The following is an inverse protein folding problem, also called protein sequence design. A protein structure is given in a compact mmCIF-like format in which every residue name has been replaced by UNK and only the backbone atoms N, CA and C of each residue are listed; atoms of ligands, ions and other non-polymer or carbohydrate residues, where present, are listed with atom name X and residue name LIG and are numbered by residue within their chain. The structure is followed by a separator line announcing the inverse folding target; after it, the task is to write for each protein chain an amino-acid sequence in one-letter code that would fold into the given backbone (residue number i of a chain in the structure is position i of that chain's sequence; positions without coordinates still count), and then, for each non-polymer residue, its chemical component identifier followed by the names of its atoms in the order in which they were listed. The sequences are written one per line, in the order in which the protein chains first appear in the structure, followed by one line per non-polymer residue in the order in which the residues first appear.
data_IF_572707381082
#
_entry.id   IF_572707381082
#
_cell.length_a   1.000
_cell.length_b   1.000
_cell.length_c   1.000
_cell.angle_alpha   90.00
_cell.angle_beta   90.00
_cell.angle_gamma   90.00
#
_symmetry.space_group_name_H-M   'P 1'
#
loop_
_entity.id
_entity.type
_entity.pdbx_description
1 polymer ?
#
# COMPACT_ATOMS: atom_id res chain seq x y z
N UNK A 1 -12.67 -2.87 5.10
CA UNK A 1 -12.45 -2.50 6.48
C UNK A 1 -12.11 -1.83 7.22
N UNK A 2 -12.76 -2.01 8.16
CA UNK A 2 -12.48 -0.44 9.24
C UNK A 2 -11.68 -1.55 10.74
N UNK A 3 -10.65 -1.23 10.73
CA UNK A 3 -10.37 -1.88 12.33
C UNK A 3 -9.57 -1.00 13.20
N UNK A 4 -10.26 -1.16 14.75
CA UNK A 4 -9.85 0.05 15.99
C UNK A 4 -8.76 -0.98 16.66
N UNK A 5 -8.04 0.04 17.10
CA UNK A 5 -7.22 -0.36 17.74
C UNK A 5 -7.33 -0.07 19.01
N UNK A 6 -7.24 -0.70 19.95
CA UNK A 6 -7.46 -0.04 21.67
C UNK A 6 -5.91 0.27 21.99
N UNK A 7 -6.09 1.41 22.17
CA UNK A 7 -4.93 2.49 22.79
C UNK A 7 -4.17 3.13 21.53
N UNK A 8 -4.58 3.12 20.56
CA UNK A 8 -4.18 3.87 19.34
C UNK A 8 -4.30 5.67 19.91
N UNK A 9 -3.25 6.30 19.89
CA UNK A 9 -3.41 7.52 19.76
C UNK A 9 -3.83 8.19 19.03
N UNK A 10 -4.69 9.57 19.31
CA UNK A 10 -5.32 10.47 18.21
C UNK A 10 -4.46 10.72 17.18
N UNK A 11 -4.63 11.43 16.15
CA UNK A 11 -4.25 12.26 15.43
C UNK A 11 -3.45 13.34 15.86
N UNK A 12 -3.92 14.20 16.42
CA UNK A 12 -3.67 14.84 17.18
C UNK A 12 -2.14 14.71 17.75
N UNK A 13 -2.63 13.91 18.92
CA UNK A 13 -1.26 13.32 19.55
C UNK A 13 -0.09 12.51 19.03
N UNK A 14 -0.63 12.02 18.07
CA UNK A 14 0.69 11.51 16.97
C UNK A 14 1.64 13.09 16.29
N UNK A 15 0.87 13.73 16.01
CA UNK A 15 1.26 14.55 15.52
C UNK A 15 2.22 15.81 16.35
N UNK A 16 1.79 16.02 17.79
CA UNK A 16 2.56 16.66 18.85
C UNK A 16 3.27 16.03 19.38
N UNK A 17 3.43 14.40 18.96
CA UNK A 17 4.78 13.52 19.83
C UNK A 17 5.86 13.15 18.51
N UNK A 18 5.39 13.73 16.87
CA UNK A 18 6.13 14.04 15.70
C UNK A 18 6.59 15.16 16.00
N UNK A 19 6.35 16.28 16.41
CA UNK A 19 6.76 17.41 16.50
C UNK A 19 7.66 17.57 17.61
N UNK A 20 8.11 17.29 18.47
CA UNK A 20 8.36 17.21 19.89
C UNK A 20 10.27 16.75 19.41
N UNK A 21 10.92 17.80 19.51
CA UNK A 21 12.25 17.78 19.41
C UNK A 21 12.93 16.39 20.48
N UNK A 22 12.16 16.07 21.38
CA UNK A 22 12.95 15.85 22.74
C UNK A 22 12.26 14.63 22.83
N UNK A 23 11.52 13.71 21.76
CA UNK A 23 10.58 12.59 21.29
C UNK A 23 11.34 11.58 20.64
N UNK A 24 11.65 10.08 21.16
CA UNK A 24 12.10 9.03 20.10
C UNK A 24 11.12 8.77 19.01
N UNK A 25 9.82 9.24 19.30
CA UNK A 25 8.32 9.01 18.81
C UNK A 25 8.36 9.27 17.50
N UNK A 26 9.00 10.07 16.56
CA UNK A 26 9.26 10.34 15.55
C UNK A 26 9.99 9.50 15.04
N UNK A 27 11.15 9.20 15.38
CA UNK A 27 12.42 7.95 14.78
C UNK A 27 11.47 6.51 14.76
N UNK A 28 11.00 6.28 15.47
CA UNK A 28 10.22 5.13 15.78
C UNK A 28 8.95 4.81 14.75
N UNK A 29 8.31 6.11 14.55
CA UNK A 29 7.15 5.98 13.80
C UNK A 29 7.68 6.14 12.21
N UNK A 30 8.58 6.90 12.25
CA UNK A 30 9.26 6.83 10.59
C UNK A 30 9.88 5.29 10.23
N UNK A 31 10.45 4.70 11.54
CA UNK A 31 11.33 3.27 10.75
C UNK A 31 9.86 2.20 10.84
N UNK A 32 8.57 2.26 11.99
CA UNK A 32 7.10 1.74 11.25
C UNK A 32 6.62 1.62 10.02
N UNK A 33 7.05 3.50 10.07
CA UNK A 33 5.83 3.34 8.36
C UNK A 33 6.70 2.76 7.36
N UNK A 34 8.05 3.44 7.36
CA UNK A 34 9.18 2.69 5.99
C UNK A 34 9.15 1.03 6.25
N UNK A 35 8.84 0.47 7.20
CA UNK A 35 9.02 -1.19 7.43
C UNK A 35 7.32 -1.64 6.73
N UNK A 36 6.49 -1.11 6.90
CA UNK A 36 4.92 -1.05 6.05
C UNK A 36 4.93 -0.38 4.49
N UNK A 37 4.93 0.42 4.57
CA UNK A 37 4.92 1.40 3.42
C UNK A 37 6.10 1.32 2.31
N UNK A 38 5.87 1.21 1.21
CA UNK A 38 7.07 1.15 -0.09
C UNK A 38 6.30 2.34 -0.93
N UNK A 39 7.57 2.78 -1.37
CA UNK A 39 7.35 3.54 -2.69
C UNK A 39 8.27 3.84 -3.80
N UNK A 40 8.65 2.14 -3.88
CA UNK A 40 9.97 1.69 -4.44
C UNK A 40 10.00 0.22 -4.79
N UNK A 41 10.82 -0.37 -5.51
CA UNK A 41 10.85 -1.49 -5.77
C UNK A 41 11.97 -2.24 -5.30
N UNK A 42 11.85 -3.27 -4.78
CA UNK A 42 12.74 -4.25 -4.06
C UNK A 42 14.16 -4.07 -4.64
N UNK A 43 14.27 -4.79 -5.57
CA UNK A 43 15.31 -5.02 -6.13
C UNK A 43 16.07 -3.88 -7.15
N UNK A 44 15.52 -2.76 -7.60
CA UNK A 44 16.54 -1.73 -8.22
C UNK A 44 15.37 -0.58 -8.78
N UNK A 45 16.10 0.14 -10.03
CA UNK A 45 15.08 0.53 -10.57
C UNK A 45 13.82 0.11 -11.58
N UNK A 46 13.07 0.62 -11.85
CA UNK A 46 11.61 0.24 -12.70
C UNK A 46 12.29 0.08 -13.76
N UNK A 47 13.99 0.19 -14.56
CA UNK A 47 14.53 0.21 -15.55
C UNK A 47 14.68 -1.65 -15.30
N UNK A 48 15.41 -2.05 -14.17
CA UNK A 48 16.32 -3.29 -13.88
C UNK A 48 15.00 -4.05 -13.48
N UNK A 49 13.55 -3.54 -12.70
CA UNK A 49 13.26 -4.60 -12.43
C UNK A 49 12.07 -5.20 -14.17
N UNK A 50 12.07 -4.09 -15.12
CA UNK A 50 11.59 -4.58 -16.56
C UNK A 50 12.25 -5.58 -17.00
N UNK A 51 14.10 -5.20 -16.82
CA UNK A 51 14.57 -6.15 -17.61
C UNK A 51 14.60 -7.58 -17.13
N UNK A 52 14.78 -7.81 -15.90
CA UNK A 52 14.66 -8.87 -14.76
C UNK A 52 13.31 -9.55 -15.54
N UNK A 53 12.35 -8.62 -15.20
CA UNK A 53 11.04 -9.73 -16.16
C UNK A 53 10.76 -10.09 -16.97
N UNK A 54 11.39 -9.25 -18.67
CA UNK A 54 11.95 -9.51 -19.88
C UNK A 54 12.86 -10.87 -19.70
N UNK A 55 13.65 -11.08 -19.31
CA UNK A 55 14.40 -12.02 -18.86
C UNK A 55 13.43 -13.65 -18.69
N UNK A 56 13.01 -13.48 -17.72
CA UNK A 56 12.13 -14.19 -16.75
C UNK A 56 10.85 -14.85 -17.66
N UNK A 57 9.96 -14.23 -18.33
CA UNK A 57 9.25 -14.06 -19.18
C UNK A 57 9.78 -14.98 -20.85
N UNK A 58 11.14 -15.01 -20.66
CA UNK A 58 11.86 -16.30 -22.05
C UNK A 58 11.75 -17.56 -21.06
N UNK A 59 11.38 -18.26 -20.03
CA UNK A 59 11.16 -19.47 -19.21
C UNK A 59 9.66 -19.90 -19.47
N UNK A 60 9.56 -20.65 -20.30
CA UNK A 60 8.47 -21.35 -20.34
C UNK A 60 7.75 -22.00 -18.69
N UNK A 61 8.26 -22.00 -17.91
CA UNK A 61 7.73 -22.37 -16.28
C UNK A 61 7.04 -20.88 -15.65
N UNK A 62 8.29 -19.50 -16.60
CA UNK A 62 7.64 -18.28 -15.78
C UNK A 62 5.95 -18.29 -15.63
N UNK A 63 5.38 -18.04 -14.28
CA UNK A 63 3.98 -17.71 -14.26
C UNK A 63 4.40 -16.17 -14.28
N UNK A 64 3.29 -15.42 -14.71
CA UNK A 64 2.90 -14.07 -13.72
C UNK A 64 2.10 -13.58 -12.15
N UNK A 65 2.96 -13.64 -11.93
CA UNK A 65 2.10 -13.36 -10.40
C UNK A 65 0.93 -12.58 -10.42
N UNK A 66 0.66 -11.61 -11.18
CA UNK A 66 -0.52 -11.16 -11.34
C UNK A 66 -1.85 -11.78 -11.70
N UNK A 67 -1.55 -13.17 -12.60
CA UNK A 67 -2.54 -14.09 -13.24
C UNK A 67 -2.63 -15.36 -11.97
N UNK A 68 -1.86 -15.76 -11.23
CA UNK A 68 -1.44 -16.96 -9.80
C UNK A 68 -2.03 -16.17 -8.75
N UNK A 69 -2.88 -17.50 -7.84
CA UNK A 69 -2.56 -17.03 -6.55
C UNK A 69 -2.20 -17.38 -5.72
N UNK A 70 -2.05 -15.57 -4.83
CA UNK A 70 -0.85 -16.56 -3.97
C UNK A 70 -0.40 -17.53 -2.92
N UNK A 71 0.83 -18.02 -2.81
CA UNK A 71 0.94 -18.81 -2.34
C UNK A 71 0.85 -18.77 -0.85
N UNK A 72 -0.49 -19.62 0.18
CA UNK A 72 -0.76 -19.42 1.49
C UNK A 72 0.98 -19.26 2.25
N UNK A 73 0.82 -18.76 3.63
CA UNK A 73 1.92 -18.91 4.18
C UNK A 73 2.41 -20.60 5.23
N UNK A 74 2.91 -21.46 5.18
CA UNK A 74 2.99 -22.18 6.04
C UNK A 74 2.50 -22.76 7.27
N UNK A 75 2.20 -23.47 8.00
CA UNK A 75 2.05 -23.48 9.86
C UNK A 75 3.19 -22.64 10.08
N UNK A 76 2.97 -22.37 11.46
CA UNK A 76 4.13 -21.65 12.29
C UNK A 76 4.78 -23.13 12.59
N UNK A 77 6.23 -22.86 12.81
CA UNK A 77 6.65 -23.51 14.05
C UNK A 77 6.38 -23.52 15.79
N UNK A 78 6.12 -24.65 16.18
CA UNK A 78 5.72 -24.75 17.37
C UNK A 78 7.01 -24.51 18.53
N UNK A 79 7.79 -24.72 18.06
CA UNK A 79 9.24 -24.60 18.50
C UNK A 79 9.60 -23.56 19.00
N UNK A 80 10.08 -23.20 20.08
CA UNK A 80 10.72 -21.69 20.46
C UNK A 80 12.15 -21.92 19.82
N UNK A 81 12.45 -20.77 19.30
CA UNK A 81 14.18 -21.11 18.58
C UNK A 81 14.18 -22.10 17.43
N UNK A 82 13.78 -23.02 16.86
CA UNK A 82 13.52 -23.86 16.01
C UNK A 82 14.38 -22.81 14.33
N UNK A 83 15.00 -23.65 13.82
CA UNK A 83 15.55 -22.60 12.64
C UNK A 83 15.54 -24.17 11.50
N UNK A 84 15.85 -25.37 11.86
CA UNK A 84 16.09 -26.55 10.83
C UNK A 84 15.18 -27.65 10.30
N UNK A 85 13.69 -27.29 11.17
CA UNK A 85 12.56 -28.58 11.17
C UNK A 85 11.85 -28.47 9.53
N UNK A 86 11.39 -29.14 8.90
CA UNK A 86 10.55 -29.21 8.04
C UNK A 86 9.50 -27.94 8.45
N UNK A 87 8.87 -27.62 9.16
CA UNK A 87 8.13 -26.19 9.23
C UNK A 87 8.81 -24.91 8.81
N UNK A 88 10.05 -24.80 9.47
CA UNK A 88 10.83 -23.49 9.10
C UNK A 88 11.61 -23.31 7.95
N UNK A 89 11.49 -24.49 7.23
CA UNK A 89 12.27 -24.57 6.06
C UNK A 89 11.11 -24.13 4.91
N UNK A 90 9.98 -24.84 5.19
CA UNK A 90 8.80 -24.77 4.64
C UNK A 90 8.68 -22.73 4.36
N UNK A 91 8.60 -21.98 5.57
CA UNK A 91 9.04 -20.77 6.11
C UNK A 91 9.78 -20.12 5.03
N UNK A 92 11.05 -20.33 5.44
CA UNK A 92 12.05 -19.92 4.65
C UNK A 92 12.02 -20.13 3.02
N UNK A 93 11.20 -20.96 2.32
CA UNK A 93 11.26 -21.15 0.96
C UNK A 93 9.92 -20.58 0.48
N UNK A 94 9.14 -20.11 1.15
CA UNK A 94 7.80 -19.55 0.97
C UNK A 94 8.29 -17.49 1.01
N UNK A 95 8.97 -17.52 2.36
CA UNK A 95 9.97 -16.32 2.58
C UNK A 95 10.66 -15.54 0.93
N UNK A 96 11.27 -16.95 0.85
CA UNK A 96 12.09 -16.68 -0.98
C UNK A 96 11.06 -16.36 -1.60
N UNK A 97 10.28 -16.98 -1.84
CA UNK A 97 8.74 -17.08 -3.16
C UNK A 97 7.43 -15.62 -2.75
N UNK A 98 7.63 -15.27 -1.56
CA UNK A 98 7.35 -13.92 -1.26
C UNK A 98 7.91 -12.54 -2.04
N UNK A 99 8.96 -12.74 -1.48
CA UNK A 99 10.27 -11.65 -1.79
C UNK A 99 10.39 -11.50 -3.45
N UNK A 100 10.83 -13.08 -4.05
CA UNK A 100 10.45 -12.83 -5.48
C UNK A 100 9.51 -12.39 -6.31
N UNK A 101 8.30 -12.68 -5.81
CA UNK A 101 7.27 -12.13 -6.06
C UNK A 101 6.89 -11.25 -6.41
N UNK A 102 7.02 -10.43 -4.99
CA UNK A 102 6.97 -8.87 -5.05
C UNK A 102 7.65 -7.96 -6.01
N UNK A 103 9.09 -8.41 -5.66
CA UNK A 103 10.07 -8.36 -6.56
C UNK A 103 9.89 -7.88 -7.95
N UNK A 104 8.66 -8.81 -8.74
CA UNK A 104 8.87 -9.08 -9.89
C UNK A 104 7.24 -8.46 -9.97
N UNK A 105 6.46 -8.20 -9.25
CA UNK A 105 5.16 -7.60 -9.30
C UNK A 105 5.23 -6.19 -9.87
N UNK A 106 5.92 -5.55 -11.43
CA UNK A 106 5.62 -4.75 -11.83
C UNK A 106 4.29 -5.03 -13.24
N UNK A 107 2.78 -4.32 -12.99
CA UNK A 107 2.06 -4.71 -13.81
C UNK A 107 3.48 -4.37 -15.04
N UNK A 108 2.47 -4.83 -16.63
CA UNK A 108 2.82 -4.27 -17.67
C UNK A 108 2.61 -3.13 -17.87
N UNK A 109 2.06 -2.04 -16.90
CA UNK A 109 2.17 -0.86 -16.91
C UNK A 109 2.55 0.52 -17.55
N UNK A 110 2.60 0.60 -18.57
CA UNK A 110 3.16 1.51 -20.24
C UNK A 110 2.88 2.79 -19.11
N UNK A 111 3.63 3.18 -18.42
CA UNK A 111 2.73 4.55 -17.49
C UNK A 111 2.45 5.38 -18.26
N UNK A 112 2.62 5.77 -19.80
CA UNK A 112 2.43 7.28 -20.78
C UNK A 112 1.11 6.71 -21.06
N UNK A 113 0.71 5.29 -21.60
CA UNK A 113 -0.05 4.85 -22.56
C UNK A 113 -1.47 4.47 -22.06
N UNK A 114 -2.01 5.86 -21.86
CA UNK A 114 -3.81 5.56 -21.41
C UNK A 114 -3.96 6.99 -20.12
N UNK A 115 -2.90 7.03 -19.38
CA UNK A 115 -3.46 7.88 -18.28
C UNK A 115 -3.10 9.32 -18.72
N UNK A 116 -2.01 9.59 -19.35
CA UNK A 116 -1.39 10.90 -19.65
C UNK A 116 -2.12 11.02 -21.18
N UNK A 117 -2.91 10.08 -21.88
CA UNK A 117 -2.85 10.11 -22.98
C UNK A 117 -4.50 10.81 -23.15
N UNK A 118 -4.44 11.95 -22.54
CA UNK A 118 -5.62 12.92 -22.51
C UNK A 118 -5.35 14.12 -22.88
N UNK A 119 -6.60 14.88 -22.88
CA UNK A 119 -6.25 16.55 -24.23
C UNK A 119 -5.72 17.17 -22.76
N UNK A 120 -5.60 17.00 -21.54
CA UNK A 120 -4.92 17.68 -20.72
C UNK A 120 -3.63 17.25 -20.04
N UNK A 121 -3.25 16.42 -20.63
CA UNK A 121 -1.67 15.72 -20.36
C UNK A 121 -1.28 15.54 -18.65
N UNK A 122 -2.78 15.00 -17.80
CA UNK A 122 -2.92 14.61 -16.53
C UNK A 122 -3.53 13.66 -16.20
N UNK A 123 -2.44 13.08 -15.93
CA UNK A 123 -3.28 11.73 -14.61
C UNK A 123 -4.12 11.86 -13.75
N UNK A 124 -5.69 11.04 -13.78
CA UNK A 124 -6.63 11.35 -13.28
C UNK A 124 -6.03 10.20 -11.56
N UNK A 125 -5.09 9.48 -11.83
CA UNK A 125 -4.12 8.76 -10.48
C UNK A 125 -3.17 9.21 -9.98
N UNK A 126 -3.15 10.96 -10.46
CA UNK A 126 -2.18 11.86 -9.77
C UNK A 126 -0.36 11.56 -10.37
N UNK A 127 -0.48 10.42 -11.24
CA UNK A 127 0.68 10.01 -11.78
C UNK A 127 1.48 11.30 -12.58
N UNK A 128 2.97 11.56 -12.93
CA UNK A 128 3.90 11.24 -11.63
C UNK A 128 3.71 12.08 -10.03
N UNK A 129 4.08 10.71 -9.22
CA UNK A 129 3.84 11.60 -7.83
C UNK A 129 5.11 12.06 -7.37
N UNK A 130 5.51 13.23 -5.93
CA UNK A 130 6.38 13.78 -5.92
C UNK A 130 6.84 12.54 -5.05
N UNK A 131 8.45 12.24 -5.35
CA UNK A 131 9.31 11.50 -4.39
C UNK A 131 10.33 12.05 -3.14
N UNK A 132 10.14 11.46 -2.50
CA UNK A 132 11.23 11.97 -1.33
C UNK A 132 12.59 10.54 -1.18
N UNK A 133 13.57 11.26 -0.47
CA UNK A 133 14.70 10.06 -0.76
C UNK A 133 14.87 9.82 1.05
N UNK A 134 14.02 10.12 1.93
CA UNK A 134 13.92 9.96 3.06
C UNK A 134 12.18 10.52 3.74
N UNK A 135 11.92 9.38 4.96
CA UNK A 135 10.52 10.17 5.10
C UNK A 135 10.89 11.46 6.11
N UNK A 136 10.31 12.47 5.72
CA UNK A 136 10.82 13.95 6.37
C UNK A 136 9.18 14.13 6.96
N UNK A 137 9.31 15.22 8.26
CA UNK A 137 8.28 15.75 8.90
C UNK A 137 8.28 17.05 7.97
N UNK A 138 6.58 17.72 7.47
CA UNK A 138 7.10 19.08 7.31
C UNK A 138 6.68 19.66 8.10
N UNK A 139 7.51 20.78 8.77
CA UNK A 139 7.44 21.52 10.36
C UNK A 139 6.11 22.73 10.23
N UNK A 140 5.69 22.79 9.19
CA UNK A 140 4.55 23.62 9.15
C UNK A 140 3.32 23.08 9.65
N UNK A 141 3.09 22.02 9.12
CA UNK A 141 1.80 20.92 9.23
C UNK A 141 2.22 19.61 10.19
N UNK A 142 3.02 19.44 10.34
CA UNK A 142 3.65 17.98 10.90
C UNK A 142 3.17 16.93 10.17
N UNK A 143 2.77 17.09 8.74
CA UNK A 143 2.62 15.94 7.92
C UNK A 143 3.79 15.03 7.57
N UNK A 144 3.37 13.79 7.51
CA UNK A 144 4.80 13.49 7.30
C UNK A 144 4.80 12.63 5.82
N UNK A 145 5.90 13.09 5.04
CA UNK A 145 5.73 12.94 4.05
C UNK A 145 6.90 11.49 3.81
N UNK A 146 6.28 10.19 3.34
CA UNK A 146 6.78 9.00 3.38
C UNK A 146 7.75 8.73 2.31
N UNK A 147 9.08 8.42 2.66
CA UNK A 147 10.16 7.99 1.30
C UNK A 147 9.57 7.66 0.31
N UNK A 148 9.64 7.56 -1.01
CA UNK A 148 9.43 7.47 -1.92
C UNK A 148 10.43 7.87 -3.44
N UNK A 149 10.94 6.63 -3.58
CA UNK A 149 11.86 6.84 -5.05
C UNK A 149 11.36 6.50 -6.48
N UNK A 150 10.03 5.61 -6.74
CA UNK A 150 9.20 5.56 -7.93
C UNK A 150 8.19 6.59 -8.12
N UNK A 151 8.32 7.67 -8.94
CA UNK A 151 7.40 8.49 -9.19
C UNK A 151 6.34 7.93 -10.13
N UNK A 152 5.64 6.91 -10.55
CA UNK A 152 5.08 6.06 -11.73
C UNK A 152 4.89 4.68 -10.83
N UNK A 153 4.56 4.36 -9.49
CA UNK A 153 4.39 3.44 -8.43
C UNK A 153 3.67 4.13 -7.44
N UNK A 154 2.74 3.42 -7.04
CA UNK A 154 2.07 4.09 -5.72
C UNK A 154 2.56 3.62 -4.58
N UNK A 155 2.13 4.15 -3.48
CA UNK A 155 3.03 3.62 -2.25
C UNK A 155 1.92 2.20 -1.52
N UNK A 156 3.04 1.07 -1.57
CA UNK A 156 2.02 -0.31 -1.36
C UNK A 156 2.66 -0.64 -0.10
N UNK A 157 2.23 -1.68 0.47
CA UNK A 157 2.15 -2.47 1.58
C UNK A 157 2.60 -3.89 0.88
N UNK A 158 4.02 -4.93 1.00
CA UNK A 158 4.39 -5.89 0.17
C UNK A 158 3.35 -6.87 0.62
N UNK A 159 3.05 -6.90 1.59
CA UNK A 159 1.47 -8.49 2.27
C UNK A 159 0.82 -7.89 1.27
N UNK A 160 -0.07 -6.62 1.24
CA UNK A 160 -1.06 -6.55 0.41
C UNK A 160 -1.47 -6.84 -1.24
N UNK A 161 0.22 -5.98 -1.37
CA UNK A 161 0.24 -6.37 -3.40
C UNK A 161 0.50 -7.90 -3.50
N UNK A 162 0.66 -8.40 -2.61
CA UNK A 162 1.10 -10.40 -2.32
C UNK A 162 -0.06 -10.52 -2.49
N UNK A 163 -1.25 -10.11 -1.18
CA UNK A 163 -2.55 -10.77 -1.52
C UNK A 163 -3.40 -10.65 -2.44
N UNK A 164 -3.08 -9.54 -2.97
CA UNK A 164 -4.29 -8.81 -4.04
C UNK A 164 -3.54 -9.22 -5.65
N UNK A 165 -2.31 -9.00 -5.45
CA UNK A 165 -1.93 -9.44 -6.75
C UNK A 165 -1.87 -8.08 -7.89
N UNK A 166 -1.51 -6.28 -7.35
CA UNK A 166 -2.30 -5.68 -8.18
C UNK A 166 -1.48 -4.44 -7.37
N UNK A 167 -0.75 -3.54 -8.07
CA UNK A 167 -0.61 -1.77 -7.39
C UNK A 167 -1.53 -1.73 -6.72
N UNK A 168 -1.26 -1.59 -5.45
CA UNK A 168 -2.45 -0.54 -4.22
C UNK A 168 -2.18 0.59 -4.31
N UNK A 169 -2.73 1.10 -3.68
CA UNK A 169 -2.23 2.43 -3.00
C UNK A 169 -2.77 2.58 -1.52
N UNK A 170 -1.72 2.71 -1.03
CA UNK A 170 -1.42 2.93 0.57
C UNK A 170 -0.86 4.40 0.64
N UNK A 171 -1.87 4.42 1.65
CA UNK A 171 -1.51 6.50 1.71
C UNK A 171 -1.74 6.41 3.73
N UNK A 172 -0.73 6.58 4.19
CA UNK A 172 -0.86 7.37 5.45
C UNK A 172 -1.84 8.40 5.86
N UNK A 173 -2.64 8.08 6.58
CA UNK A 173 -3.43 9.65 7.09
C UNK A 173 -3.05 9.72 8.55
N UNK A 174 -2.02 9.55 9.00
CA UNK A 174 -2.01 9.66 10.68
C UNK A 174 -1.77 10.77 11.01
N UNK A 175 -1.21 12.18 10.63
CA UNK A 175 -0.95 13.39 10.84
C UNK A 175 -2.04 14.34 10.09
N UNK A 176 -1.94 15.71 10.29
CA UNK A 176 -2.37 16.54 10.01
C UNK A 176 -3.91 16.69 9.87
N UNK A 177 -4.57 18.23 9.63
CA UNK A 177 -5.82 18.18 9.36
C UNK A 177 -6.53 17.16 8.35
N UNK A 178 -5.78 16.76 7.28
CA UNK A 178 -6.67 15.76 6.56
C UNK A 178 -7.31 14.81 6.80
N UNK A 179 -6.54 13.97 7.80
CA UNK A 179 -7.31 12.63 8.33
C UNK A 179 -8.89 13.11 9.02
N UNK A 180 -8.99 14.51 9.80
CA UNK A 180 -9.94 15.33 10.66
C UNK A 180 -11.37 15.09 8.99
N UNK A 181 -11.00 15.54 7.90
CA UNK A 181 -11.93 15.57 7.29
C UNK A 181 -12.09 14.39 6.41
N UNK A 182 -11.20 13.06 6.30
CA UNK A 182 -11.43 12.14 5.52
C UNK A 182 -12.19 11.13 7.05
N UNK A 183 -11.89 11.22 8.01
CA UNK A 183 -12.76 10.04 9.08
C UNK A 183 -14.31 11.05 9.02
N UNK A 184 -14.38 12.87 8.81
CA UNK A 184 -15.57 12.77 8.87
C UNK A 184 -16.37 12.83 7.78
N UNK A 185 -15.65 13.15 6.43
CA UNK A 185 -16.40 12.35 5.10
C UNK A 185 -16.57 11.29 5.16
N UNK A 186 -16.40 9.82 5.46
CA UNK A 186 -16.22 8.67 5.90
C UNK A 186 -17.48 8.15 6.32
N UNK A 187 -17.41 8.80 7.44
CA UNK A 187 -18.49 8.52 8.73
C UNK A 187 -19.75 8.84 8.26
N UNK A 188 -19.41 10.19 7.55
CA UNK A 188 -20.90 10.96 6.81
C UNK A 188 -21.32 10.48 5.33
N UNK A 189 -20.48 9.43 4.76
CA UNK A 189 -20.69 8.99 3.72
C UNK A 189 -21.20 7.72 4.32
N UNK A 190 -21.01 6.71 5.34
CA UNK A 190 -21.29 5.00 5.79
C UNK A 190 -22.37 5.91 6.88
N UNK A 191 -22.53 6.50 7.73
CA UNK A 191 -23.97 7.19 8.20
C UNK A 191 -25.44 8.09 7.43
N UNK A 192 -24.77 8.07 5.96
CA UNK A 192 -25.56 8.19 5.18
C UNK A 192 -26.52 7.42 4.87
N UNK A 193 -28.34 7.74 5.36
CA UNK A 193 -29.47 6.88 5.29
C UNK A 193 -29.53 6.19 4.28
N UNK A 194 -29.56 4.74 4.00
CA UNK A 194 -29.85 4.10 2.90
C UNK A 194 -30.92 4.92 2.39
N UNK A 195 -31.02 4.91 1.08
CA UNK A 195 -32.48 5.16 0.79
C UNK A 195 -33.55 4.32 1.13
N UNK A 196 -34.73 4.57 1.87
CA UNK A 196 -35.49 3.81 2.38
C UNK A 196 -35.94 2.84 1.59
N UNK A 197 -36.22 1.91 1.45
CA UNK A 197 -36.44 0.79 0.88
C UNK A 197 -37.31 0.94 -0.14
N UNK A 198 -38.66 1.38 0.65
CA UNK A 198 -39.90 2.09 0.05
C UNK A 198 -39.87 3.03 -0.91
N UNK A 199 -38.76 3.79 -0.87
CA UNK A 199 -38.41 5.26 -2.23
C UNK A 199 -38.05 4.08 -3.17
N UNK A 200 -37.09 3.50 -3.09
CA UNK A 200 -36.58 2.70 -3.88
C UNK A 200 -37.77 1.41 -5.09
N UNK A 201 -38.75 1.50 -4.19
CA UNK A 201 -40.06 0.92 -4.64
C UNK A 201 -40.85 1.69 -5.37
N UNK A 202 -41.10 3.08 -4.40
CA UNK A 202 -41.54 4.23 -5.34
C UNK A 202 -41.11 4.49 -6.23
N UNK A 203 -40.45 5.16 -6.28
CA UNK A 203 -39.15 4.73 -8.11
C UNK A 203 -39.59 4.14 -8.85
N UNK A 204 -39.96 2.55 -8.58
CA UNK A 204 -39.52 1.80 -9.47
C UNK A 204 -41.47 1.54 -9.53
N UNK A 205 -42.07 1.70 -8.95
CA UNK A 205 -43.53 2.04 -9.39
C UNK A 205 -44.01 3.30 -9.70
N UNK A 206 -43.50 4.09 -9.95
CA UNK A 206 -43.37 5.66 -11.02
C UNK A 206 -42.86 5.29 -12.34
N UNK A 207 -41.76 4.09 -12.94
CA UNK A 207 -41.49 4.28 -13.98
C UNK A 207 -42.02 3.07 -14.54
N UNK A 208 -42.92 2.06 -13.67
CA UNK A 208 -43.77 1.17 -14.60
C UNK A 208 -44.96 1.14 -14.07
#
# INVERSE_FOLDING_TARGET
MLLWIKGALTPQEICDRIMDPESDFQKKMVEYLESVHMGEFITGSLEDVKQNLDLAELDDQYKNPTETLPIPSPPQCNQNACGECKSCQATSLWESQFNSTNKNTVDKYQPVTGCLSNKWGKCKAHFPHKTFEHTEVNPDSGALNIKKGESMLNTVTAEVTYLIRSNTDVTSLLSGTAIKAVVAYVSDYISKPALKTYLIFEAVKSVF
#
